data_IF_534274150231
#
_entry.id   IF_534274150231
#
_cell.length_a   1.000
_cell.length_b   1.000
_cell.length_c   1.000
_cell.angle_alpha   90.00
_cell.angle_beta   90.00
_cell.angle_gamma   90.00
#
_symmetry.space_group_name_H-M   'P 1'
#
loop_
_entity.id
_entity.type
_entity.pdbx_description
1 polymer ?
#
# COMPACT_ATOMS: atom_id res chain seq x y z
N UNK A 1 -56.09 11.77 -10.51
CA UNK A 1 -54.93 12.00 -9.08
C UNK A 1 -54.07 11.04 -9.76
N UNK A 2 -53.14 11.34 -11.05
CA UNK A 2 -52.53 10.13 -11.35
C UNK A 2 -50.85 10.39 -10.44
N UNK A 3 -50.30 9.22 -9.60
CA UNK A 3 -49.18 9.53 -9.06
C UNK A 3 -48.34 10.07 -9.91
N UNK A 4 -47.59 10.92 -9.60
CA UNK A 4 -46.31 11.41 -10.33
C UNK A 4 -45.18 10.70 -9.33
N UNK A 5 -44.93 9.88 -10.24
CA UNK A 5 -43.86 9.09 -9.43
C UNK A 5 -42.65 10.24 -9.46
N UNK A 6 -42.04 10.10 -8.06
CA UNK A 6 -40.71 10.86 -7.58
C UNK A 6 -39.27 10.82 -8.13
N UNK A 7 -39.37 9.85 -9.52
CA UNK A 7 -38.43 9.39 -10.25
C UNK A 7 -38.43 10.02 -11.60
N UNK A 8 -39.67 10.93 -12.13
CA UNK A 8 -38.98 12.20 -12.74
C UNK A 8 -38.74 13.61 -12.31
N UNK A 9 -38.38 13.61 -11.17
CA UNK A 9 -37.82 14.57 -10.27
C UNK A 9 -36.50 14.86 -10.12
N UNK A 10 -35.80 13.38 -10.45
CA UNK A 10 -34.58 12.96 -10.06
C UNK A 10 -34.13 13.45 -11.43
N UNK A 11 -34.36 13.12 -12.55
CA UNK A 11 -33.71 13.53 -13.53
C UNK A 11 -32.89 14.72 -13.58
N UNK A 12 -34.31 15.68 -13.28
CA UNK A 12 -33.87 16.99 -13.76
C UNK A 12 -32.90 18.01 -13.38
N UNK A 13 -32.51 17.72 -11.81
CA UNK A 13 -31.48 18.10 -11.34
C UNK A 13 -29.87 17.90 -11.75
N UNK A 14 -29.97 16.60 -12.27
CA UNK A 14 -28.48 16.48 -12.29
C UNK A 14 -27.95 17.11 -13.78
N UNK A 15 -29.53 17.00 -15.03
CA UNK A 15 -29.52 17.90 -16.43
C UNK A 15 -28.90 19.17 -16.19
N UNK A 16 -29.75 19.74 -15.04
CA UNK A 16 -29.61 21.34 -14.46
C UNK A 16 -27.91 21.86 -13.90
N UNK A 17 -27.51 20.62 -13.07
CA UNK A 17 -26.50 20.83 -12.57
C UNK A 17 -25.19 20.68 -13.90
N UNK A 18 -25.53 19.58 -14.79
CA UNK A 18 -24.62 19.87 -15.61
C UNK A 18 -24.37 20.91 -16.56
N UNK A 19 -25.45 20.80 -17.46
CA UNK A 19 -26.12 22.49 -18.11
C UNK A 19 -24.55 23.29 -18.28
N UNK A 20 -24.16 23.43 -17.23
CA UNK A 20 -22.89 24.86 -17.39
C UNK A 20 -21.96 24.05 -18.00
N UNK A 21 -21.67 22.90 -17.85
CA UNK A 21 -20.31 21.76 -18.93
C UNK A 21 -20.68 21.83 -20.36
N UNK A 22 -21.48 21.92 -20.84
CA UNK A 22 -21.96 22.03 -22.11
C UNK A 22 -21.33 23.30 -22.63
N UNK A 23 -21.69 24.14 -21.89
CA UNK A 23 -21.21 25.96 -22.54
C UNK A 23 -19.14 25.81 -22.09
N UNK A 24 -18.59 24.99 -21.57
CA UNK A 24 -17.13 24.53 -20.66
C UNK A 24 -17.17 25.74 -19.67
N UNK A 25 -18.01 26.03 -18.77
CA UNK A 25 -18.11 26.70 -18.07
C UNK A 25 -17.81 26.24 -16.39
N UNK A 26 -16.67 25.17 -15.84
CA UNK A 26 -16.56 24.79 -14.73
C UNK A 26 -16.64 25.43 -13.49
N UNK A 27 -16.46 26.60 -13.24
CA UNK A 27 -16.77 27.68 -12.01
C UNK A 27 -18.21 27.49 -11.75
N UNK A 28 -19.18 27.88 -13.21
CA UNK A 28 -20.76 28.02 -12.23
C UNK A 28 -21.16 26.04 -11.99
N UNK A 29 -20.83 25.49 -12.98
CA UNK A 29 -20.86 23.89 -12.53
C UNK A 29 -20.55 23.67 -11.60
N UNK A 30 -19.67 24.10 -10.72
CA UNK A 30 -19.01 23.67 -9.11
C UNK A 30 -20.14 24.52 -8.48
N UNK A 31 -20.54 25.96 -9.13
CA UNK A 31 -21.16 26.36 -7.99
C UNK A 31 -22.87 25.99 -7.59
N UNK A 32 -22.97 25.82 -8.91
CA UNK A 32 -24.42 24.76 -8.56
C UNK A 32 -24.45 23.67 -8.41
N UNK A 33 -22.69 22.69 -8.47
CA UNK A 33 -23.09 21.27 -7.99
C UNK A 33 -23.16 21.85 -6.50
N UNK A 34 -22.28 22.74 -6.13
CA UNK A 34 -21.86 23.16 -4.83
C UNK A 34 -23.94 23.02 -4.03
N UNK A 35 -24.27 24.01 -4.47
CA UNK A 35 -26.12 24.44 -4.21
C UNK A 35 -26.49 23.65 -4.09
N UNK A 36 -26.89 22.11 -5.02
CA UNK A 36 -28.09 21.69 -5.01
C UNK A 36 -27.34 20.11 -4.20
N UNK A 37 -25.75 20.35 -3.40
CA UNK A 37 -25.02 18.81 -2.78
C UNK A 37 -25.18 19.32 -1.34
N UNK A 38 -26.08 18.27 -0.66
CA UNK A 38 -26.92 18.15 0.51
C UNK A 38 -26.92 16.55 0.94
N UNK A 39 -26.83 15.69 2.29
CA UNK A 39 -27.04 14.85 2.30
C UNK A 39 -27.93 13.89 1.61
N UNK A 40 -28.58 14.22 1.11
CA UNK A 40 -29.96 13.55 0.40
C UNK A 40 -29.43 13.38 -0.72
N UNK A 41 -28.36 13.89 -1.70
CA UNK A 41 -28.14 14.19 -3.05
C UNK A 41 -27.20 13.03 -3.41
N UNK A 42 -26.88 12.14 -3.78
CA UNK A 42 -25.84 11.46 -4.21
C UNK A 42 -25.56 12.06 -5.43
N UNK A 43 -24.15 11.83 -5.89
CA UNK A 43 -23.42 12.77 -6.85
C UNK A 43 -23.92 11.36 -8.31
N UNK A 44 -24.10 11.65 -9.43
CA UNK A 44 -24.29 10.44 -10.46
C UNK A 44 -22.89 10.07 -11.34
N UNK A 45 -22.44 8.83 -11.91
CA UNK A 45 -21.50 8.85 -12.16
C UNK A 45 -21.18 9.87 -12.82
N UNK A 46 -21.29 10.28 -14.11
CA UNK A 46 -21.21 11.37 -14.70
C UNK A 46 -20.63 12.59 -14.09
N UNK A 47 -21.27 12.86 -13.25
CA UNK A 47 -20.60 13.99 -12.18
C UNK A 47 -19.61 13.78 -11.05
N UNK A 48 -19.58 12.58 -10.70
CA UNK A 48 -17.81 12.48 -9.99
C UNK A 48 -17.04 12.45 -10.89
N UNK A 49 -16.76 11.57 -12.11
CA UNK A 49 -15.99 11.52 -13.37
C UNK A 49 -15.45 13.20 -13.73
N UNK A 50 -16.80 14.07 -13.70
CA UNK A 50 -16.05 15.26 -14.05
C UNK A 50 -15.95 16.09 -12.86
N UNK A 51 -16.01 16.11 -11.95
CA UNK A 51 -15.24 16.71 -10.44
C UNK A 51 -14.11 15.66 -10.49
N UNK A 52 -13.67 14.91 -11.03
CA UNK A 52 -12.33 14.07 -10.80
C UNK A 52 -11.54 14.89 -12.25
N UNK A 53 -11.94 14.81 -13.31
CA UNK A 53 -11.13 15.01 -14.36
C UNK A 53 -10.80 16.97 -14.00
N UNK A 54 -11.93 17.46 -13.02
CA UNK A 54 -11.84 19.22 -13.15
C UNK A 54 -10.35 19.47 -11.59
N UNK A 55 -10.51 18.59 -11.10
CA UNK A 55 -9.69 18.40 -10.03
C UNK A 55 -8.32 18.23 -10.54
N UNK A 56 -8.11 16.84 -11.47
CA UNK A 56 -6.84 16.48 -11.84
C UNK A 56 -6.24 17.43 -12.96
N UNK A 57 -6.81 18.69 -13.42
CA UNK A 57 -6.92 18.99 -14.65
C UNK A 57 -7.15 20.08 -15.01
N UNK A 58 -7.90 21.10 -14.31
CA UNK A 58 -8.27 22.63 -14.58
C UNK A 58 -7.18 23.42 -14.45
N UNK A 59 -7.37 24.79 -15.60
CA UNK A 59 -6.35 25.30 -15.37
C UNK A 59 -7.21 26.91 -15.26
N UNK A 60 -7.85 27.15 -14.20
CA UNK A 60 -6.58 27.45 -13.15
C UNK A 60 -6.90 26.84 -11.45
N UNK A 61 -6.00 26.72 -10.76
CA UNK A 61 -5.51 25.93 -9.83
C UNK A 61 -6.25 26.00 -8.52
N UNK A 62 -7.40 27.35 -8.20
CA UNK A 62 -8.15 27.61 -7.25
C UNK A 62 -9.44 27.08 -7.57
N UNK A 63 -9.61 26.45 -8.95
CA UNK A 63 -10.87 25.40 -9.55
C UNK A 63 -10.77 23.88 -8.78
N UNK A 64 -9.36 23.64 -9.00
CA UNK A 64 -8.96 22.42 -8.91
C UNK A 64 -9.09 22.52 -7.72
N UNK A 65 -8.63 23.27 -5.97
CA UNK A 65 -8.70 23.08 -4.92
C UNK A 65 -10.17 23.31 -4.29
N UNK A 66 -10.91 24.13 -4.90
CA UNK A 66 -12.03 23.98 -5.02
C UNK A 66 -12.98 22.80 -5.34
N UNK A 67 -12.20 22.17 -6.05
CA UNK A 67 -12.87 20.38 -6.41
C UNK A 67 -12.93 19.59 -5.34
N UNK A 68 -10.95 19.28 -5.14
CA UNK A 68 -11.10 18.80 -3.76
C UNK A 68 -11.50 19.00 -2.75
N UNK A 69 -11.66 20.50 -2.65
CA UNK A 69 -12.46 20.71 -1.23
C UNK A 69 -13.86 20.18 -1.29
N UNK A 70 -14.85 20.34 -2.31
CA UNK A 70 -15.86 19.27 -2.48
C UNK A 70 -16.04 18.04 -2.61
N UNK A 71 -15.21 17.54 -3.04
CA UNK A 71 -14.69 15.80 -2.98
C UNK A 71 -14.65 15.64 -1.12
N UNK A 72 -14.14 16.24 -0.42
CA UNK A 72 -13.59 16.37 0.79
C UNK A 72 -15.23 16.29 1.54
N UNK A 73 -16.02 17.38 1.10
CA UNK A 73 -17.26 17.66 1.64
C UNK A 73 -18.35 16.95 1.55
N UNK A 74 -18.09 15.71 0.17
CA UNK A 74 -18.84 14.42 -0.08
C UNK A 74 -18.47 13.32 0.55
N UNK A 75 -17.34 13.33 0.92
CA UNK A 75 -17.04 12.32 2.04
C UNK A 75 -17.57 12.43 3.75
N UNK A 76 -17.60 13.47 3.79
CA UNK A 76 -18.09 13.63 5.26
C UNK A 76 -19.51 14.03 5.16
N UNK A 77 -20.67 14.11 4.38
CA UNK A 77 -21.88 14.46 3.87
C UNK A 77 -22.59 12.62 3.95
N UNK A 78 -21.61 11.51 2.90
CA UNK A 78 -22.18 10.69 2.55
C UNK A 78 -21.55 9.51 2.91
N UNK A 79 -22.44 8.42 2.94
CA UNK A 79 -21.27 6.93 3.13
C UNK A 79 -20.68 6.84 1.69
N UNK A 80 -19.69 6.30 2.43
CA UNK A 80 -18.52 5.76 1.10
C UNK A 80 -19.41 4.86 0.00
N UNK A 81 -20.35 3.80 0.91
CA UNK A 81 -21.10 2.74 -0.30
C UNK A 81 -22.03 3.65 -1.23
N UNK A 82 -22.77 4.60 -0.57
CA UNK A 82 -23.79 5.54 -1.56
C UNK A 82 -23.49 5.66 -3.14
N UNK A 83 -21.79 6.04 -2.98
CA UNK A 83 -21.68 6.77 -4.55
C UNK A 83 -20.11 5.56 -4.82
N UNK A 84 -20.19 4.77 -4.15
CA UNK A 84 -18.84 3.60 -4.78
C UNK A 84 -19.05 2.77 -6.01
N UNK A 85 -20.15 2.72 -6.67
CA UNK A 85 -20.33 2.49 -7.79
C UNK A 85 -20.21 3.42 -8.70
N UNK A 86 -19.50 4.88 -8.59
CA UNK A 86 -19.62 6.05 -9.47
C UNK A 86 -17.95 6.26 -9.66
N UNK A 87 -17.21 5.20 -8.17
CA UNK A 87 -15.71 5.26 -9.08
C UNK A 87 -15.18 4.53 -10.25
N UNK A 88 -14.06 5.02 -10.67
CA UNK A 88 -13.67 4.43 -11.69
C UNK A 88 -12.64 3.21 -10.92
N UNK A 89 -13.41 1.70 -11.29
CA UNK A 89 -13.04 0.61 -11.09
C UNK A 89 -12.06 -0.17 -11.69
N UNK A 90 -11.39 -0.82 -11.52
CA UNK A 90 -10.75 -2.11 -12.64
C UNK A 90 -11.43 -3.25 -12.74
N UNK A 91 -12.00 -3.34 -14.51
CA UNK A 91 -12.67 -3.98 -14.62
C UNK A 91 -12.57 -5.57 -14.35
N UNK A 92 -13.39 -6.56 -14.02
CA UNK A 92 -13.53 -7.44 -13.34
C UNK A 92 -13.37 -8.51 -14.46
N UNK A 93 -13.82 -8.13 -15.97
CA UNK A 93 -13.84 -8.86 -17.23
C UNK A 93 -13.49 -8.36 -18.19
N UNK A 94 -12.79 -9.00 -18.92
CA UNK A 94 -12.69 -8.50 -20.70
C UNK A 94 -13.81 -8.07 -21.21
N UNK A 95 -15.03 -8.37 -21.22
CA UNK A 95 -16.08 -7.45 -21.84
C UNK A 95 -16.51 -6.24 -20.89
N UNK A 96 -16.51 -6.14 -20.11
CA UNK A 96 -16.56 -4.61 -19.43
C UNK A 96 -15.03 -3.71 -19.74
N UNK A 97 -13.95 -4.27 -19.74
CA UNK A 97 -12.95 -3.64 -19.83
C UNK A 97 -12.94 -2.71 -21.26
N UNK A 98 -14.17 -2.64 -22.41
CA UNK A 98 -14.56 -2.54 -23.39
C UNK A 98 -15.66 -1.02 -23.23
N UNK A 99 -16.35 -1.56 -22.20
CA UNK A 99 -17.34 -0.21 -21.97
C UNK A 99 -17.25 -0.70 -20.56
N UNK A 100 -16.97 -0.13 -19.33
CA UNK A 100 -17.01 -0.18 -18.07
C UNK A 100 -18.20 0.20 -17.47
N UNK A 101 -18.92 0.08 -17.05
CA UNK A 101 -20.64 0.28 -15.99
C UNK A 101 -20.25 1.91 -15.72
N UNK A 102 -19.19 1.92 -14.70
CA UNK A 102 -18.86 3.84 -14.37
C UNK A 102 -18.58 4.87 -15.62
N UNK A 103 -18.36 4.08 -17.02
CA UNK A 103 -18.17 4.86 -18.23
C UNK A 103 -18.96 5.01 -19.09
N UNK A 104 -20.43 4.34 -18.58
CA UNK A 104 -21.10 4.23 -19.89
C UNK A 104 -22.58 5.95 -20.18
N UNK A 105 -21.93 6.70 -19.35
CA UNK A 105 -22.70 8.33 -19.32
C UNK A 105 -22.48 8.70 -20.73
N UNK A 106 -23.28 9.46 -21.20
CA UNK A 106 -23.52 10.27 -22.53
C UNK A 106 -22.72 11.43 -22.38
N UNK A 107 -21.94 12.00 -23.18
CA UNK A 107 -21.26 13.12 -23.31
C UNK A 107 -21.63 14.21 -24.44
N UNK A 108 -21.76 15.26 -24.06
CA UNK A 108 -22.55 16.15 -25.26
C UNK A 108 -22.20 17.89 -25.09
N UNK A 109 -20.99 17.74 -24.02
CA UNK A 109 -19.99 19.14 -24.21
C UNK A 109 -18.94 18.41 -24.55
N UNK A 110 -18.26 19.82 -24.69
CA UNK A 110 -16.19 19.38 -25.23
C UNK A 110 -15.70 19.09 -23.54
N UNK A 111 -16.07 19.48 -22.55
CA UNK A 111 -15.25 19.15 -21.17
C UNK A 111 -15.79 17.69 -20.81
N UNK A 112 -17.21 17.65 -21.45
CA UNK A 112 -17.29 16.52 -20.64
C UNK A 112 -16.97 15.05 -22.22
N UNK A 113 -16.92 15.66 -23.00
CA UNK A 113 -15.57 14.78 -24.08
C UNK A 113 -14.71 14.45 -23.25
N UNK A 114 -13.84 15.39 -23.24
CA UNK A 114 -12.75 15.14 -22.24
C UNK A 114 -12.37 14.55 -20.92
N UNK A 115 -12.92 14.79 -20.58
CA UNK A 115 -13.42 13.88 -18.90
C UNK A 115 -13.63 12.63 -19.48
N UNK A 116 -14.56 12.25 -20.19
CA UNK A 116 -14.66 10.81 -20.77
C UNK A 116 -13.76 10.15 -21.19
N UNK A 117 -12.99 10.93 -22.48
CA UNK A 117 -11.73 10.41 -22.76
C UNK A 117 -10.39 10.03 -21.64
N UNK A 118 -10.74 11.10 -21.07
CA UNK A 118 -9.00 10.92 -19.54
C UNK A 118 -9.63 10.03 -18.65
N UNK A 119 -10.95 9.78 -18.55
CA UNK A 119 -11.41 8.80 -17.39
C UNK A 119 -11.24 7.32 -18.25
N UNK A 120 -11.60 7.38 -19.28
CA UNK A 120 -11.24 6.27 -20.96
C UNK A 120 -9.92 5.39 -20.50
N UNK A 121 -8.56 6.38 -20.33
CA UNK A 121 -7.42 5.85 -20.15
C UNK A 121 -7.46 5.02 -18.69
N UNK A 122 -8.21 5.11 -18.13
CA UNK A 122 -8.18 4.77 -16.88
C UNK A 122 -9.13 3.45 -16.63
N UNK A 123 -9.26 3.14 -18.01
CA UNK A 123 -10.20 1.88 -18.16
C UNK A 123 -9.11 0.34 -18.06
N UNK A 124 -7.94 -0.03 -17.82
CA UNK A 124 -7.26 -1.26 -17.58
C UNK A 124 -6.61 -0.60 -15.92
N UNK A 125 -6.53 1.11 -15.45
CA UNK A 125 -5.52 0.72 -14.44
C UNK A 125 -7.08 1.68 -13.10
N UNK A 126 -8.08 2.00 -13.42
CA UNK A 126 -9.12 2.18 -12.70
C UNK A 126 -8.75 3.82 -12.50
N UNK A 127 -9.09 3.97 -11.06
CA UNK A 127 -8.49 5.15 -10.26
C UNK A 127 -6.84 5.42 -10.45
N UNK A 128 -6.34 4.37 -10.05
CA UNK A 128 -4.58 4.87 -10.32
C UNK A 128 -4.27 5.23 -11.45
N UNK A 129 -4.66 4.85 -12.64
CA UNK A 129 -4.82 5.20 -14.09
C UNK A 129 -4.55 6.62 -14.21
N UNK A 130 -5.71 7.86 -13.45
CA UNK A 130 -5.55 9.35 -13.53
C UNK A 130 -5.25 9.57 -12.93
N UNK A 131 -4.49 9.19 -11.97
CA UNK A 131 -3.56 10.19 -10.88
C UNK A 131 -2.04 10.35 -11.47
N UNK A 132 -1.54 9.37 -12.43
CA UNK A 132 -0.63 9.31 -12.99
C UNK A 132 -0.44 10.39 -14.04
N UNK A 133 0.88 11.36 -14.16
CA UNK A 133 1.20 11.85 -15.27
C UNK A 133 2.57 11.24 -16.02
N UNK A 134 2.60 12.01 -16.93
CA UNK A 134 3.65 11.34 -18.13
C UNK A 134 4.83 12.50 -17.69
N UNK A 135 6.33 12.46 -17.46
CA UNK A 135 7.21 13.32 -17.15
C UNK A 135 7.41 14.07 -18.63
N UNK A 136 7.04 15.03 -18.79
CA UNK A 136 7.40 16.22 -20.04
C UNK A 136 8.81 15.96 -20.33
N UNK A 137 9.35 14.84 -20.72
CA UNK A 137 10.78 14.21 -20.98
C UNK A 137 10.96 12.89 -22.22
N UNK A 138 9.64 12.03 -21.85
CA UNK A 138 9.74 11.08 -22.39
C UNK A 138 9.62 11.12 -23.84
N UNK A 139 10.76 11.24 -24.64
CA UNK A 139 10.45 11.09 -26.37
C UNK A 139 9.95 10.22 -26.61
N UNK A 140 8.03 10.12 -26.97
CA UNK A 140 7.80 8.89 -27.76
C UNK A 140 8.40 8.47 -28.83
N UNK A 141 9.29 7.04 -28.77
CA UNK A 141 9.88 6.87 -29.96
C UNK A 141 9.13 6.40 -30.71
N UNK A 142 8.53 6.48 -31.22
CA UNK A 142 7.71 6.68 -32.60
C UNK A 142 8.47 5.10 -33.77
N UNK A 143 8.45 4.14 -33.04
CA UNK A 143 8.17 3.11 -33.61
C UNK A 143 7.47 2.34 -34.87
N UNK A 144 7.77 3.22 -35.77
CA UNK A 144 7.17 2.81 -37.33
C UNK A 144 7.99 1.58 -37.82
N UNK A 145 7.47 0.19 -37.65
CA UNK A 145 8.62 -0.91 -38.00
C UNK A 145 7.62 -1.89 -37.89
N UNK A 146 7.48 -2.06 -39.31
CA UNK A 146 6.60 -3.52 -39.67
C UNK A 146 7.40 -4.91 -39.78
N UNK A 147 6.16 -5.89 -39.28
CA UNK A 147 6.29 -7.01 -39.40
C UNK A 147 8.00 -8.22 -38.94
N UNK A 148 7.77 -8.97 -38.19
CA UNK A 148 7.92 -10.46 -37.68
C UNK A 148 7.61 -11.11 -36.73
N UNK A 149 6.89 -12.31 -36.84
CA UNK A 149 6.81 -13.12 -35.33
C UNK A 149 7.94 -13.31 -35.07
N UNK A 150 8.41 -13.27 -33.72
CA UNK A 150 8.64 -15.02 -32.79
C UNK A 150 8.62 -14.58 -31.66
N UNK A 151 8.42 -15.64 -30.31
CA UNK A 151 8.10 -15.73 -29.18
C UNK A 151 9.27 -15.14 -28.43
N UNK A 152 9.26 -14.45 -27.58
CA UNK A 152 9.67 -13.97 -26.40
C UNK A 152 8.75 -12.70 -25.72
N UNK A 153 7.92 -12.68 -24.93
CA UNK A 153 7.30 -11.82 -24.32
C UNK A 153 7.32 -11.85 -22.82
N UNK A 154 8.20 -11.56 -22.17
CA UNK A 154 8.43 -12.25 -20.71
C UNK A 154 9.71 -11.31 -19.92
N UNK A 155 10.04 -9.88 -20.45
CA UNK A 155 10.87 -9.10 -19.99
C UNK A 155 10.53 -7.91 -20.07
N UNK A 156 9.87 -7.00 -21.01
CA UNK A 156 10.01 -5.93 -21.53
C UNK A 156 8.95 -4.54 -20.58
N UNK A 157 8.24 -5.68 -19.50
CA UNK A 157 7.33 -4.47 -17.88
C UNK A 157 8.40 -3.77 -17.20
N UNK A 158 9.75 -4.24 -17.10
CA UNK A 158 10.50 -3.49 -16.26
C UNK A 158 10.97 -2.29 -16.47
N UNK A 159 11.15 -1.89 -17.62
CA UNK A 159 11.75 -0.09 -18.41
C UNK A 159 10.96 0.80 -18.51
N UNK A 160 9.42 0.54 -18.68
CA UNK A 160 8.27 2.07 -19.49
C UNK A 160 7.49 2.06 -17.97
N UNK A 161 7.61 1.65 -16.58
CA UNK A 161 7.21 2.50 -15.61
C UNK A 161 7.99 3.48 -15.03
N UNK A 162 9.59 3.99 -15.48
CA UNK A 162 10.33 4.95 -14.70
C UNK A 162 10.05 6.28 -14.76
N UNK A 163 8.69 6.60 -16.10
CA UNK A 163 7.99 8.02 -16.70
C UNK A 163 6.80 8.10 -15.95
N UNK A 164 6.70 7.51 -14.97
CA UNK A 164 5.68 8.16 -15.07
C UNK A 164 5.40 8.60 -12.93
N UNK A 165 4.74 9.64 -13.12
CA UNK A 165 4.51 10.66 -11.82
C UNK A 165 3.31 11.01 -11.49
N UNK A 166 3.26 10.75 -9.93
CA UNK A 166 1.84 11.20 -9.28
C UNK A 166 1.67 12.61 -9.15
N UNK A 167 1.29 13.81 -10.00
CA UNK A 167 0.88 14.84 -10.46
C UNK A 167 0.45 15.29 -8.93
N UNK A 168 0.72 16.48 -8.54
CA UNK A 168 -0.01 17.36 -6.94
C UNK A 168 -1.20 17.14 -7.08
N UNK A 169 -2.53 17.58 -7.85
CA UNK A 169 -3.32 17.70 -7.74
C UNK A 169 -3.86 15.52 -7.82
N UNK A 170 -2.94 14.81 -8.30
CA UNK A 170 -3.27 13.38 -8.33
C UNK A 170 -2.69 13.13 -6.43
N UNK A 171 -2.10 13.71 -6.07
CA UNK A 171 -1.81 13.59 -4.51
C UNK A 171 -2.94 14.00 -3.71
N UNK A 172 -3.57 14.88 -4.00
CA UNK A 172 -4.74 15.54 -3.50
C UNK A 172 -5.97 14.56 -3.47
N UNK A 173 -6.27 14.16 -5.06
CA UNK A 173 -7.18 12.78 -5.34
C UNK A 173 -6.88 11.78 -4.18
N UNK A 174 -5.68 11.01 -4.22
CA UNK A 174 -5.66 10.34 -3.43
C UNK A 174 -5.56 10.24 -2.06
N UNK A 175 -5.09 11.21 -1.54
CA UNK A 175 -5.89 11.99 -0.05
C UNK A 175 -7.58 11.68 0.42
N UNK A 176 -8.17 12.34 -0.56
CA UNK A 176 -9.39 12.10 -0.66
C UNK A 176 -10.09 10.83 -0.94
N UNK A 177 -9.49 10.12 -1.92
CA UNK A 177 -9.88 8.58 -1.86
C UNK A 177 -9.18 7.73 -0.51
N UNK A 178 -8.32 7.57 0.00
CA UNK A 178 -7.60 7.16 1.34
C UNK A 178 -8.37 7.20 2.55
N UNK A 179 -8.89 8.72 2.52
CA UNK A 179 -10.20 9.22 3.40
C UNK A 179 -11.64 8.54 3.53
N UNK A 180 -11.70 8.32 2.04
CA UNK A 180 -13.22 7.77 1.57
C UNK A 180 -12.95 6.14 2.28
N UNK A 181 -11.83 5.30 1.76
CA UNK A 181 -11.55 3.99 2.43
C UNK A 181 -11.22 3.85 3.63
N UNK A 182 -10.44 4.94 4.29
CA UNK A 182 -10.54 4.55 5.78
C UNK A 182 -12.15 4.39 6.77
N UNK A 183 -12.76 5.07 5.91
CA UNK A 183 -14.39 5.79 6.43
C UNK A 183 -14.68 4.29 5.99
N UNK A 184 -14.65 3.79 4.91
CA UNK A 184 -15.65 2.73 4.51
C UNK A 184 -15.21 1.30 5.45
N UNK A 185 -13.79 1.37 5.51
CA UNK A 185 -13.68 0.34 6.52
C UNK A 185 -13.95 1.14 7.76
N UNK A 186 -13.95 2.05 8.43
CA UNK A 186 -14.56 2.15 10.08
C UNK A 186 -15.60 2.18 9.93
N UNK A 187 -17.45 1.99 9.31
CA UNK A 187 -18.50 1.82 8.85
C UNK A 187 -18.54 0.23 8.68
N UNK A 188 -17.96 -0.70 8.37
CA UNK A 188 -18.04 -1.90 8.09
C UNK A 188 -17.48 -2.50 9.50
N UNK A 189 -16.64 -2.12 9.98
CA UNK A 189 -15.83 -2.95 11.40
C UNK A 189 -17.13 -2.13 12.51
N UNK A 190 -17.80 -1.06 12.53
CA UNK A 190 -18.69 -1.32 13.43
C UNK A 190 -20.32 -2.45 13.11
N UNK A 191 -20.44 -2.74 11.69
CA UNK A 191 -21.19 -3.62 11.74
C UNK A 191 -20.84 -5.02 11.85
N UNK A 192 -19.73 -5.63 11.28
CA UNK A 192 -19.29 -6.28 11.74
C UNK A 192 -17.38 -6.98 11.91
N UNK A 193 -17.53 -7.33 13.05
CA UNK A 193 -16.47 -7.22 13.42
C UNK A 193 -15.11 -7.74 13.20
N UNK A 194 -15.78 -9.03 12.19
CA UNK A 194 -15.15 -9.66 11.48
C UNK A 194 -14.68 -9.15 10.18
N UNK A 195 -14.68 -7.88 9.37
CA UNK A 195 -14.55 -7.18 8.19
C UNK A 195 -13.81 -6.35 8.49
N UNK A 196 -12.78 -5.90 8.79
CA UNK A 196 -11.45 -5.07 9.28
C UNK A 196 -11.03 -4.31 8.09
N UNK A 197 -11.34 -4.67 6.86
CA UNK A 197 -11.24 -3.68 5.49
C UNK A 197 -12.13 -3.24 5.44
N UNK A 198 -11.90 -2.35 4.09
CA UNK A 198 -12.65 -1.34 3.13
C UNK A 198 -12.75 -2.15 1.63
N UNK A 199 -13.98 -2.87 2.04
CA UNK A 199 -14.21 -3.70 0.49
C UNK A 199 -14.18 -2.64 -0.79
N UNK A 200 -14.11 -1.37 -0.71
CA UNK A 200 -14.31 -0.11 -1.56
C UNK A 200 -12.50 -0.29 -2.06
N UNK A 201 -11.77 -0.15 -0.94
CA UNK A 201 -10.43 -0.22 -1.86
C UNK A 201 -10.39 -1.71 -2.43
N UNK A 202 -10.13 -2.43 -1.63
CA UNK A 202 -10.18 -3.91 -3.02
C UNK A 202 -11.05 -3.78 -4.19
N UNK A 203 -11.83 -2.99 -4.37
CA UNK A 203 -12.53 -3.19 -5.77
C UNK A 203 -10.99 -2.35 -6.22
N UNK A 204 -10.73 -1.80 -5.76
CA UNK A 204 -9.32 -0.77 -6.89
C UNK A 204 -8.30 -1.44 -7.29
N UNK A 205 -8.22 -2.86 -6.52
CA UNK A 205 -6.92 -3.54 -7.19
C UNK A 205 -7.49 -4.47 -8.49
N UNK A 206 -6.78 -4.61 -9.44
CA UNK A 206 -6.90 -5.56 -10.50
C UNK A 206 -7.32 -7.05 -9.97
N UNK A 207 -7.92 -7.29 -10.59
CA UNK A 207 -8.27 -9.10 -10.07
C UNK A 207 -7.76 -10.02 -11.40
N UNK A 208 -7.10 -10.82 -11.18
CA UNK A 208 -7.47 -11.94 -11.87
C UNK A 208 -8.58 -12.42 -12.71
N UNK A 209 -8.54 -12.20 -13.98
CA UNK A 209 -10.09 -12.74 -14.91
C UNK A 209 -10.81 -13.82 -14.16
N UNK A 210 -9.56 -14.65 -13.96
CA UNK A 210 -9.93 -16.23 -14.07
C UNK A 210 -10.17 -17.13 -12.67
N UNK A 211 -10.33 -16.58 -11.46
CA UNK A 211 -10.49 -17.49 -10.35
C UNK A 211 -11.36 -17.11 -9.01
N UNK A 212 -12.04 -18.36 -8.63
CA UNK A 212 -12.89 -18.10 -6.70
C UNK A 212 -11.57 -18.37 -5.65
N UNK A 213 -10.55 -18.11 -6.22
CA UNK A 213 -9.03 -18.46 -5.47
C UNK A 213 -8.86 -16.95 -4.87
N UNK A 214 -7.95 -17.31 -3.86
CA UNK A 214 -7.88 -15.57 -2.80
C UNK A 214 -7.24 -14.91 -4.21
N UNK A 215 -7.14 -13.47 -3.75
CA UNK A 215 -6.52 -12.31 -5.01
C UNK A 215 -4.80 -12.90 -4.77
N UNK A 216 -4.20 -13.39 -5.75
CA UNK A 216 -2.68 -12.78 -6.04
C UNK A 216 -2.41 -11.13 -6.21
N UNK A 217 -1.88 -10.74 -5.37
CA UNK A 217 -1.26 -9.64 -4.62
C UNK A 217 -1.08 -8.82 -5.86
N UNK A 218 -1.88 -8.27 -7.27
CA UNK A 218 -1.75 -6.95 -7.98
C UNK A 218 -1.85 -6.00 -7.11
N UNK A 219 -1.10 -5.38 -6.51
CA UNK A 219 -0.95 -4.35 -5.53
C UNK A 219 -0.01 -3.21 -6.44
N UNK A 220 0.96 -3.64 -7.39
CA UNK A 220 1.53 -2.89 -8.35
C UNK A 220 1.52 -1.71 -8.41
N UNK A 221 0.38 -1.25 -8.73
CA UNK A 221 -0.19 0.27 -8.69
C UNK A 221 -0.05 1.13 -7.37
N UNK A 222 -0.49 0.57 -6.23
CA UNK A 222 -0.08 1.04 -4.89
C UNK A 222 1.36 1.11 -4.79
N UNK A 223 1.94 0.23 -4.65
CA UNK A 223 3.16 -0.04 -4.42
C UNK A 223 3.87 1.32 -5.39
N UNK A 224 3.33 1.65 -6.89
CA UNK A 224 4.78 2.02 -7.56
C UNK A 224 3.89 3.73 -6.76
N UNK A 225 2.48 4.13 -6.35
CA UNK A 225 2.53 5.44 -5.64
C UNK A 225 3.43 5.36 -4.77
N UNK A 226 3.48 4.09 -3.80
CA UNK A 226 4.30 4.81 -2.48
C UNK A 226 5.60 4.46 -2.79
N UNK A 227 6.53 4.55 -3.35
CA UNK A 227 7.48 4.81 -4.67
C UNK A 227 7.69 5.95 -4.65
N UNK A 228 6.36 6.64 -5.54
CA UNK A 228 6.62 7.78 -5.47
C UNK A 228 6.74 8.92 -4.51
N UNK A 229 5.94 8.51 -3.54
CA UNK A 229 6.15 9.14 -2.36
C UNK A 229 7.15 9.31 -1.78
N UNK A 230 8.45 8.36 -1.64
CA UNK A 230 9.79 8.24 -1.18
C UNK A 230 10.87 8.20 -2.09
N UNK A 231 10.45 8.84 -3.18
CA UNK A 231 11.63 8.94 -3.96
C UNK A 231 12.13 10.44 -4.10
N UNK A 232 13.41 11.09 -4.68
CA UNK A 232 13.55 12.09 -4.30
C UNK A 232 12.64 13.07 -5.00
N UNK A 233 12.33 13.92 -4.89
CA UNK A 233 11.34 14.87 -5.34
C UNK A 233 12.81 15.81 -6.22
N UNK A 234 12.57 16.50 -7.40
CA UNK A 234 13.64 16.89 -8.12
C UNK A 234 13.62 18.62 -7.64
N UNK A 235 14.94 18.70 -6.44
CA UNK A 235 14.97 19.79 -5.64
C UNK A 235 15.13 19.98 -4.40
N UNK A 236 15.49 18.68 -3.64
CA UNK A 236 16.35 18.19 -2.24
C UNK A 236 15.79 18.82 -1.09
N UNK A 237 14.95 19.61 -1.12
CA UNK A 237 14.28 20.04 0.14
C UNK A 237 13.28 19.23 0.65
N UNK A 238 12.26 18.87 1.57
CA UNK A 238 11.68 17.71 2.19
C UNK A 238 10.41 19.26 2.67
N UNK A 239 9.67 19.78 1.78
CA UNK A 239 8.64 20.15 1.72
C UNK A 239 7.52 19.58 2.60
N UNK A 240 6.69 20.43 2.95
CA UNK A 240 5.30 19.76 3.97
C UNK A 240 4.82 19.11 2.87
N UNK A 241 4.33 19.52 1.53
CA UNK A 241 3.81 18.69 0.41
C UNK A 241 4.66 16.98 0.38
N UNK A 242 5.95 16.76 0.44
CA UNK A 242 6.52 15.77 0.64
C UNK A 242 6.35 15.15 1.88
N UNK A 243 5.99 15.44 2.99
CA UNK A 243 5.47 14.93 4.09
C UNK A 243 4.22 14.59 4.11
N UNK A 244 3.24 15.01 3.66
CA UNK A 244 1.68 14.44 3.34
C UNK A 244 1.73 13.66 2.03
N UNK A 245 2.33 13.86 1.36
CA UNK A 245 2.68 12.43 0.23
C UNK A 245 3.00 11.10 0.63
N UNK A 246 4.33 11.24 1.71
CA UNK A 246 4.40 9.97 2.26
C UNK A 246 3.81 9.16 3.29
N UNK A 247 2.33 10.42 4.12
CA UNK A 247 1.55 10.08 5.19
C UNK A 247 0.79 9.28 4.29
N UNK A 248 0.29 9.58 3.00
CA UNK A 248 -0.62 9.23 2.08
C UNK A 248 -0.37 7.95 1.85
N UNK A 249 1.18 7.71 1.02
CA UNK A 249 1.68 6.10 1.11
C UNK A 249 1.26 5.36 2.11
N UNK A 250 1.91 5.44 2.75
CA UNK A 250 1.31 4.95 4.70
C UNK A 250 0.14 4.58 4.80
N UNK A 251 -0.41 5.60 4.74
CA UNK A 251 -2.29 4.85 4.28
C UNK A 251 -2.65 3.93 4.01
N UNK A 252 -2.17 4.33 2.46
CA UNK A 252 -2.47 3.38 1.58
C UNK A 252 -1.41 1.97 2.07
N UNK A 253 -0.32 1.72 2.34
CA UNK A 253 0.23 0.38 2.99
C UNK A 253 -0.88 0.45 3.80
N UNK A 254 -0.64 0.91 4.96
CA UNK A 254 -1.64 0.63 6.20
C UNK A 254 -3.06 0.08 5.83
N UNK A 255 -3.79 0.13 4.75
CA UNK A 255 -5.23 -0.30 4.45
C UNK A 255 -5.23 -1.70 3.51
N UNK A 256 -3.70 -1.89 3.41
CA UNK A 256 -3.61 -3.36 2.96
C UNK A 256 -2.81 -4.48 4.03
N UNK A 257 -2.18 -3.42 5.22
CA UNK A 257 -1.82 -4.53 6.17
C UNK A 257 -2.90 -4.76 6.95
N UNK A 258 -4.10 -3.58 7.64
CA UNK A 258 -4.84 -4.18 8.23
C UNK A 258 -6.02 -4.96 7.76
N UNK A 259 -6.38 -4.80 6.62
CA UNK A 259 -7.28 -5.98 5.88
C UNK A 259 -6.37 -7.25 6.09
N UNK A 260 -5.65 -7.48 6.22
CA UNK A 260 -4.95 -8.58 7.04
C UNK A 260 -4.98 -9.06 8.74
N UNK A 261 -4.35 -8.27 9.05
CA UNK A 261 -3.76 -8.37 10.70
C UNK A 261 -4.91 -8.47 11.47
N UNK A 262 -6.42 -7.64 11.28
CA UNK A 262 -6.90 -7.97 12.60
C UNK A 262 -8.64 -9.07 12.23
N UNK A 263 -8.44 -9.53 10.94
CA UNK A 263 -9.36 -10.15 10.26
C UNK A 263 -9.07 -12.03 11.05
N UNK A 264 -7.72 -12.24 11.56
CA UNK A 264 -7.64 -13.15 12.14
C UNK A 264 -7.66 -13.84 13.40
N UNK A 265 -7.54 -12.36 14.36
CA UNK A 265 -7.71 -11.99 15.66
C UNK A 265 -9.36 -13.01 15.99
N UNK A 266 -9.42 -13.19 15.04
CA UNK A 266 -11.60 -13.97 14.91
C UNK A 266 -11.65 -15.32 14.60
N UNK A 267 -10.22 -15.79 14.04
CA UNK A 267 -10.47 -16.79 13.56
C UNK A 267 -10.16 -17.99 14.66
N UNK A 268 -10.36 -17.66 15.48
CA UNK A 268 -10.38 -18.87 16.55
C UNK A 268 -12.25 -19.33 16.44
N UNK A 269 -13.02 -18.86 15.71
CA UNK A 269 -14.15 -19.30 15.56
C UNK A 269 -15.03 -19.04 14.19
N UNK A 270 -14.81 -18.32 13.32
CA UNK A 270 -15.20 -18.20 12.27
C UNK A 270 -14.59 -17.18 11.58
N UNK A 271 -15.08 -17.60 9.97
CA UNK A 271 -14.42 -17.30 8.35
C UNK A 271 -15.12 -15.58 8.40
N UNK A 272 -14.37 -14.52 7.99
CA UNK A 272 -14.01 -14.85 6.23
C UNK A 272 -12.36 -15.24 5.96
N UNK A 273 -11.89 -15.69 4.87
CA UNK A 273 -10.54 -15.42 4.01
C UNK A 273 -9.98 -13.92 4.14
N UNK A 274 -8.65 -14.20 4.32
CA UNK A 274 -7.77 -12.87 4.09
C UNK A 274 -8.30 -12.69 2.45
N UNK A 275 -8.72 -11.16 1.86
CA UNK A 275 -8.69 -11.09 0.36
C UNK A 275 -7.38 -11.30 -0.26
N UNK A 276 -6.18 -11.45 0.29
CA UNK A 276 -4.97 -11.65 -0.49
C UNK A 276 -4.08 -12.92 -0.15
N UNK A 277 -3.45 -13.82 -1.09
CA UNK A 277 -2.41 -14.75 -0.48
C UNK A 277 -1.14 -13.61 0.09
N UNK A 278 -1.31 -14.81 1.15
CA UNK A 278 -0.29 -14.13 2.48
C UNK A 278 1.68 -13.59 1.97
N UNK A 279 1.50 -14.79 1.11
CA UNK A 279 3.22 -14.69 0.70
C UNK A 279 3.66 -13.80 -0.35
N UNK A 280 2.35 -13.95 -1.07
CA UNK A 280 2.27 -12.49 -2.32
C UNK A 280 2.16 -10.65 -1.78
N UNK A 281 1.57 -10.68 -0.96
CA UNK A 281 1.29 -9.34 0.07
C UNK A 281 3.35 -9.28 0.55
N UNK A 282 3.87 -10.22 1.65
CA UNK A 282 5.02 -10.35 2.10
C UNK A 282 6.21 -10.05 0.99
N UNK A 283 6.13 -10.96 0.13
CA UNK A 283 6.91 -10.45 -1.47
C UNK A 283 6.60 -9.20 -1.99
N UNK A 284 5.13 -8.67 -2.08
CA UNK A 284 5.34 -7.34 -2.91
C UNK A 284 5.82 -5.96 -1.60
N UNK A 285 5.64 -6.51 -0.52
CA UNK A 285 6.35 -5.63 0.75
C UNK A 285 7.65 -5.57 0.22
N UNK A 286 8.51 -6.87 0.62
CA UNK A 286 10.17 -7.03 0.61
C UNK A 286 10.32 -6.25 -1.16
N UNK A 287 9.82 -6.13 -2.22
CA UNK A 287 10.41 -5.56 -3.10
C UNK A 287 10.11 -3.71 -3.10
N UNK A 288 9.03 -3.68 -2.64
CA UNK A 288 8.93 -2.08 -2.15
C UNK A 288 10.34 -1.57 -1.00
N UNK A 289 10.27 -2.45 -0.19
CA UNK A 289 11.74 -2.28 0.76
C UNK A 289 13.23 -2.27 -0.14
N UNK A 290 12.89 -3.14 -0.90
CA UNK A 290 14.18 -3.49 -1.73
C UNK A 290 14.43 -2.08 -2.49
N UNK A 291 13.29 -1.75 -3.32
CA UNK A 291 13.74 -0.61 -4.73
C UNK A 291 13.89 0.89 -3.90
N UNK A 292 13.70 1.14 -2.64
CA UNK A 292 13.30 2.15 -2.07
C UNK A 292 15.10 3.03 -1.67
N UNK A 293 15.18 4.24 -1.53
CA UNK A 293 16.47 4.58 -1.29
C UNK A 293 16.54 4.28 0.30
N UNK A 294 17.94 4.35 0.86
CA UNK A 294 17.87 3.85 2.16
C UNK A 294 17.35 4.64 3.39
N UNK A 295 18.17 5.78 3.12
CA UNK A 295 17.68 7.24 3.96
C UNK A 295 16.55 7.32 4.55
N UNK A 296 15.41 7.09 3.72
CA UNK A 296 13.79 6.92 3.38
C UNK A 296 13.33 5.98 4.08
N UNK A 297 14.10 4.80 4.41
CA UNK A 297 13.53 3.57 4.97
C UNK A 297 12.97 3.78 7.04
N UNK A 298 13.98 4.48 7.63
CA UNK A 298 13.94 4.75 8.46
C UNK A 298 12.33 5.63 8.83
N UNK A 299 11.92 6.74 8.24
CA UNK A 299 10.53 7.20 8.11
C UNK A 299 10.19 6.47 7.51
N UNK A 300 9.77 5.46 6.84
CA UNK A 300 8.49 4.74 6.49
C UNK A 300 8.25 4.27 7.67
N UNK A 301 9.49 3.23 8.01
CA UNK A 301 9.45 1.94 9.33
C UNK A 301 8.70 2.43 10.21
N UNK A 302 8.81 4.29 10.85
CA UNK A 302 8.45 5.13 11.92
C UNK A 302 6.63 5.37 11.78
N UNK A 303 6.76 5.37 10.34
CA UNK A 303 5.21 5.89 10.16
C UNK A 303 4.17 4.61 10.01
N UNK A 304 5.05 3.04 9.41
CA UNK A 304 4.43 2.33 9.72
C UNK A 304 3.73 1.68 11.37
N UNK A 305 5.07 1.79 11.80
CA UNK A 305 4.42 1.36 13.68
C UNK A 305 3.76 2.06 13.73
N UNK A 306 3.49 3.10 13.28
CA UNK A 306 2.34 4.03 14.51
C UNK A 306 0.52 3.47 14.09
N UNK A 307 1.16 2.68 12.21
CA UNK A 307 -0.31 1.95 11.86
C UNK A 307 -0.80 0.61 11.43
N UNK A 308 0.19 -0.74 11.97
CA UNK A 308 0.61 -1.84 11.81
C UNK A 308 1.00 -2.26 12.89
N UNK A 309 0.06 -3.38 13.37
CA UNK A 309 0.42 -3.76 14.30
C UNK A 309 1.92 -4.52 14.24
N UNK A 310 2.89 -4.29 15.27
CA UNK A 310 3.96 -4.65 15.49
C UNK A 310 4.50 -6.29 15.07
N UNK A 311 3.84 -7.19 15.40
CA UNK A 311 4.20 -8.25 14.74
C UNK A 311 4.28 -8.16 13.39
N UNK A 312 3.79 -8.03 12.79
CA UNK A 312 3.74 -8.06 11.32
C UNK A 312 4.98 -6.92 10.81
N UNK A 313 5.49 -5.99 11.51
CA UNK A 313 6.05 -5.37 11.30
C UNK A 313 7.32 -6.35 11.71
N UNK A 314 7.19 -6.91 12.98
CA UNK A 314 9.03 -7.92 13.19
C UNK A 314 8.55 -8.64 12.66
N UNK A 315 7.53 -9.80 11.99
CA UNK A 315 7.59 -10.53 10.22
C UNK A 315 7.91 -9.91 9.14
N UNK A 316 7.56 -8.88 8.89
CA UNK A 316 8.26 -8.41 7.87
C UNK A 316 10.13 -8.11 7.53
N UNK A 317 10.63 -7.48 8.85
CA UNK A 317 11.77 -7.36 8.92
C UNK A 317 12.64 -8.46 8.93
N UNK A 318 11.81 -9.57 9.78
CA UNK A 318 12.61 -10.69 9.77
C UNK A 318 12.88 -11.33 8.31
N UNK A 319 12.16 -11.71 7.84
CA UNK A 319 12.09 -12.14 6.21
C UNK A 319 13.15 -10.83 5.30
N UNK A 320 13.24 -9.50 5.48
CA UNK A 320 14.34 -8.67 5.12
C UNK A 320 15.70 -8.97 5.17
N UNK A 321 15.57 -9.55 6.64
CA UNK A 321 16.96 -9.66 7.11
C UNK A 321 17.31 -11.35 6.58
N UNK A 322 16.41 -11.99 6.40
CA UNK A 322 16.92 -13.25 5.60
C UNK A 322 17.24 -13.23 4.20
N UNK A 323 16.32 -12.23 3.83
CA UNK A 323 16.75 -12.19 2.25
C UNK A 323 17.78 -11.21 1.94
N UNK A 324 18.38 -10.33 2.63
CA UNK A 324 19.54 -9.79 2.36
C UNK A 324 20.96 -10.59 2.81
N UNK A 325 20.54 -11.23 4.00
CA UNK A 325 21.27 -12.59 4.04
C UNK A 325 21.46 -13.88 3.21
N UNK A 326 20.46 -14.10 2.20
CA UNK A 326 20.37 -14.77 1.15
C UNK A 326 19.91 -16.22 1.91
N UNK A 327 19.25 -16.02 2.84
CA UNK A 327 18.94 -17.36 3.50
C UNK A 327 17.63 -17.88 3.38
N UNK A 328 16.46 -16.74 2.98
CA UNK A 328 15.20 -16.60 3.12
C UNK A 328 14.97 -17.73 2.23
N UNK A 329 15.19 -18.23 0.77
CA UNK A 329 14.67 -19.59 0.59
C UNK A 329 14.96 -20.95 0.97
N UNK A 330 15.89 -21.07 1.58
CA UNK A 330 16.50 -21.93 2.70
C UNK A 330 15.78 -22.61 3.79
N UNK A 331 15.50 -20.84 4.76
CA UNK A 331 14.45 -21.01 5.76
C UNK A 331 12.85 -21.17 5.63
N UNK A 332 12.81 -20.99 4.43
CA UNK A 332 11.12 -20.83 3.93
C UNK A 332 11.01 -22.30 3.67
N UNK A 333 11.91 -22.88 2.93
CA UNK A 333 11.67 -24.38 2.62
C UNK A 333 11.83 -25.76 3.86
N UNK A 334 12.78 -25.13 4.65
CA UNK A 334 13.32 -25.69 6.14
C UNK A 334 11.70 -25.43 6.94
N UNK A 335 10.64 -24.39 6.76
CA UNK A 335 9.78 -24.21 7.41
C UNK A 335 8.53 -24.99 6.99
N UNK A 336 8.49 -25.17 5.82
CA UNK A 336 7.31 -25.90 5.04
C UNK A 336 7.84 -27.68 5.24
N UNK A 337 9.10 -27.70 5.45
CA UNK A 337 9.39 -29.08 5.78
C UNK A 337 8.58 -29.78 7.46
N UNK A 338 9.42 -28.57 8.08
CA UNK A 338 9.09 -28.46 9.29
C UNK A 338 7.06 -28.93 9.78
N UNK A 339 6.42 -27.76 9.14
CA UNK A 339 5.07 -28.17 9.07
C UNK A 339 4.50 -29.50 8.57
N UNK A 340 5.27 -30.31 7.68
CA UNK A 340 4.56 -31.20 6.89
C UNK A 340 5.21 -32.71 7.80
N UNK A 341 6.29 -32.80 9.08
CA UNK A 341 6.13 -33.68 9.97
C UNK A 341 5.94 -33.32 11.13
N UNK A 342 5.36 -32.46 11.26
CA UNK A 342 4.68 -32.10 12.55
C UNK A 342 2.30 -32.60 12.07
N UNK A 343 2.72 -33.75 11.78
CA UNK A 343 1.12 -34.85 11.73
C UNK A 343 0.91 -34.32 13.50
N UNK A 344 -0.64 -34.12 13.41
CA UNK A 344 -1.01 -33.64 14.94
C UNK A 344 -1.04 -35.14 15.38
N UNK A 345 -0.77 -35.74 16.79
CA UNK A 345 -0.87 -36.78 17.39
C UNK A 345 -1.15 -36.08 18.83
N UNK A 346 -2.46 -36.03 19.09
CA UNK A 346 -3.44 -35.60 20.29
C UNK A 346 -2.63 -35.57 21.67
N UNK A 347 -1.72 -36.67 21.35
CA UNK A 347 -1.61 -37.06 22.67
C UNK A 347 0.06 -36.18 23.69
N UNK A 348 0.76 -35.69 23.04
CA UNK A 348 2.04 -35.40 22.88
C UNK A 348 2.42 -33.82 23.29
N UNK A 349 1.42 -33.52 23.98
CA UNK A 349 1.49 -31.58 24.80
C UNK A 349 2.07 -31.63 25.39
N UNK A 350 3.13 -32.11 26.20
CA UNK A 350 4.00 -32.37 27.28
C UNK A 350 4.87 -32.51 27.54
N UNK A 351 5.99 -32.19 26.40
CA UNK A 351 7.51 -32.46 26.26
C UNK A 351 7.84 -31.57 24.94
N UNK A 352 8.49 -30.37 25.50
CA UNK A 352 9.13 -29.75 24.57
C UNK A 352 9.00 -29.11 23.15
N UNK A 353 7.81 -28.22 22.85
CA UNK A 353 7.89 -28.02 21.53
C UNK A 353 8.89 -27.26 21.15
N UNK A 354 9.83 -27.81 20.53
CA UNK A 354 11.05 -27.22 19.42
C UNK A 354 10.63 -25.37 19.50
N UNK A 355 10.93 -24.95 19.85
CA UNK A 355 10.34 -23.29 19.07
C UNK A 355 10.67 -22.70 17.94
N UNK A 356 9.65 -23.32 17.07
CA UNK A 356 10.00 -22.78 15.85
C UNK A 356 10.40 -21.36 15.43
N UNK A 357 10.75 -20.92 14.72
CA UNK A 357 11.85 -19.11 14.15
C UNK A 357 10.66 -18.33 14.42
N UNK A 358 9.17 -19.05 14.59
CA UNK A 358 8.36 -17.49 14.75
C UNK A 358 7.05 -18.24 15.70
N UNK A 359 6.42 -17.09 16.06
CA UNK A 359 5.44 -17.36 17.07
C UNK A 359 4.26 -17.89 17.28
N UNK A 360 3.96 -19.18 17.33
CA UNK A 360 2.87 -19.68 16.64
C UNK A 360 1.26 -19.47 17.14
N UNK A 361 0.99 -18.60 17.96
CA UNK A 361 0.07 -17.72 18.14
C UNK A 361 -0.60 -16.63 17.30
N UNK A 362 0.24 -15.96 16.72
CA UNK A 362 0.30 -14.94 16.22
C UNK A 362 -0.12 -14.94 14.69
N UNK A 363 -1.06 -16.21 14.42
CA UNK A 363 -1.55 -16.47 13.36
C UNK A 363 -0.31 -16.18 11.84
N UNK A 364 -0.75 -15.84 10.60
CA UNK A 364 0.10 -15.74 9.19
C UNK A 364 1.01 -15.04 9.14
N UNK A 365 1.19 -13.78 9.92
CA UNK A 365 2.39 -12.62 10.23
C UNK A 365 3.04 -13.23 11.25
N UNK A 366 3.39 -14.44 12.04
CA UNK A 366 3.69 -14.15 13.62
C UNK A 366 5.16 -13.77 13.66
N UNK A 367 5.41 -12.96 14.83
CA UNK A 367 6.42 -12.33 15.54
C UNK A 367 7.63 -13.44 15.29
N UNK A 368 9.21 -13.20 14.95
CA UNK A 368 10.08 -14.33 15.24
C UNK A 368 9.62 -14.63 16.77
N UNK A 369 10.45 -15.64 17.09
CA UNK A 369 10.83 -15.90 18.64
C UNK A 369 12.21 -14.95 18.86
N UNK A 370 12.18 -14.85 20.14
CA UNK A 370 13.40 -13.99 21.12
C UNK A 370 14.37 -15.00 20.73
N UNK A 371 14.71 -16.67 20.35
CA UNK A 371 15.79 -16.91 20.13
C UNK A 371 16.14 -17.23 19.07
N UNK A 372 15.21 -17.09 17.48
CA UNK A 372 15.46 -16.65 16.22
C UNK A 372 15.64 -15.25 15.93
N UNK A 373 15.35 -14.07 16.34
CA UNK A 373 15.99 -12.47 17.00
C UNK A 373 17.30 -12.72 16.86
N UNK A 374 17.83 -13.35 18.22
CA UNK A 374 19.12 -13.34 18.40
C UNK A 374 20.09 -14.21 17.31
N UNK A 375 19.38 -15.32 16.48
CA UNK A 375 20.03 -15.63 15.87
C UNK A 375 20.44 -14.82 14.11
N UNK A 376 18.93 -14.51 14.08
CA UNK A 376 19.03 -13.39 12.79
C UNK A 376 19.81 -12.46 12.55
N UNK A 377 19.64 -11.64 14.04
CA UNK A 377 20.45 -10.27 14.20
C UNK A 377 22.15 -10.57 13.98
N UNK A 378 22.50 -11.97 14.07
CA UNK A 378 23.85 -12.16 13.81
C UNK A 378 24.46 -12.73 12.62
N UNK A 379 23.27 -12.94 11.20
CA UNK A 379 23.38 -13.23 9.90
C UNK A 379 24.01 -12.41 9.45
N UNK A 380 25.41 -12.45 8.52
CA UNK A 380 25.61 -12.00 7.79
C UNK A 380 25.35 -11.82 6.45
N UNK A 381 24.97 -10.35 5.71
CA UNK A 381 24.83 -9.97 4.82
C UNK A 381 25.46 -10.84 3.45
N UNK A 382 25.16 -11.13 2.38
CA UNK A 382 25.40 -12.01 1.12
C UNK A 382 25.73 -11.22 -0.28
N UNK A 383 26.70 -11.32 -0.50
CA UNK A 383 26.78 -10.69 -2.01
C UNK A 383 26.58 -9.45 -1.98
N UNK A 384 27.89 -8.53 -1.22
CA UNK A 384 26.97 -6.81 -0.66
C UNK A 384 28.17 -5.66 -2.09
N UNK A 385 28.33 -5.71 -3.23
CA UNK A 385 29.60 -5.02 -3.52
C UNK A 385 29.27 -3.67 -3.50
N UNK A 386 27.96 -3.06 -3.14
CA UNK A 386 27.90 -1.26 -3.09
C UNK A 386 27.43 -0.99 -1.89
N UNK A 387 27.67 -1.97 -0.68
CA UNK A 387 26.96 -1.86 0.87
C UNK A 387 25.64 -1.42 0.84
N UNK A 388 24.92 -1.22 -0.25
CA UNK A 388 23.75 -1.07 -0.52
C UNK A 388 22.67 -2.29 0.25
N UNK A 389 22.97 -3.45 0.82
CA UNK A 389 22.33 -4.61 0.91
C UNK A 389 22.81 -4.52 2.66
N UNK A 390 23.83 -4.29 2.68
CA UNK A 390 24.82 -4.33 4.38
C UNK A 390 23.77 -2.85 5.26
N UNK A 391 23.68 -2.17 4.41
CA UNK A 391 22.82 -0.64 5.03
C UNK A 391 21.28 -1.09 5.53
N UNK A 392 21.07 -1.76 4.30
CA UNK A 392 19.50 -2.56 4.58
C UNK A 392 19.22 -3.50 5.49
N UNK A 393 20.27 -4.26 5.55
CA UNK A 393 20.13 -5.47 6.71
C UNK A 393 19.98 -4.67 8.28
N UNK A 394 21.17 -3.93 8.39
CA UNK A 394 21.49 -2.96 8.95
C UNK A 394 20.05 -1.65 9.47
N UNK A 395 19.52 -1.49 8.89
CA UNK A 395 18.28 -0.84 9.01
C UNK A 395 17.25 -1.85 9.85
N UNK A 396 17.06 -2.67 8.54
CA UNK A 396 16.13 -3.86 9.03
C UNK A 396 16.37 -4.56 10.67
N UNK A 397 17.26 -4.78 10.97
CA UNK A 397 17.80 -5.55 12.19
C UNK A 397 17.91 -4.63 13.47
N UNK A 398 18.18 -3.44 13.18
CA UNK A 398 17.95 -2.24 14.19
C UNK A 398 16.30 -1.82 14.45
N UNK A 399 15.63 -1.86 13.32
CA UNK A 399 14.00 -1.73 13.01
C UNK A 399 12.89 -2.94 14.40
N UNK A 400 13.51 -4.12 13.66
CA UNK A 400 13.59 -5.56 14.48
C UNK A 400 13.62 -5.61 16.38
N UNK A 401 14.83 -5.44 16.21
CA UNK A 401 15.78 -5.36 17.81
C UNK A 401 14.75 -3.69 18.41
N UNK A 402 14.61 -3.12 18.12
CA UNK A 402 13.91 -1.65 18.55
C UNK A 402 12.29 -2.48 19.03
N UNK A 403 11.47 -2.60 18.01
CA UNK A 403 9.99 -3.74 18.00
C UNK A 403 9.89 -4.85 19.13
N UNK A 404 11.24 -5.19 19.12
CA UNK A 404 11.53 -6.86 19.98
C UNK A 404 11.40 -6.08 21.92
N UNK A 405 12.30 -5.04 21.50
CA UNK A 405 12.68 -4.80 23.02
C UNK A 405 11.89 -3.83 23.51
N UNK A 406 10.91 -3.43 22.53
CA UNK A 406 9.72 -2.59 23.17
C UNK A 406 8.82 -3.27 23.69
N UNK A 407 8.41 -4.77 23.43
CA UNK A 407 7.59 -5.69 23.26
C UNK A 407 7.63 -6.78 24.71
N UNK A 408 8.94 -7.37 24.75
CA UNK A 408 9.91 -7.66 25.62
C UNK A 408 10.33 -7.58 26.77
N UNK A 409 10.10 -6.76 27.52
CA UNK A 409 11.42 -6.35 28.27
C UNK A 409 12.64 -7.28 28.20
N UNK A 410 13.83 -6.51 27.76
CA UNK A 410 15.02 -7.33 28.09
C UNK A 410 15.50 -8.28 29.23
N UNK A 411 15.07 -7.67 30.22
CA UNK A 411 14.54 -8.78 31.57
C UNK A 411 13.60 -9.57 31.89
N UNK A 412 13.03 -10.02 30.44
CA UNK A 412 11.83 -10.81 30.49
C UNK A 412 13.14 -12.65 30.36
N UNK A 413 12.91 -13.42 31.14
CA UNK A 413 14.00 -14.80 31.26
C UNK A 413 13.79 -15.61 29.40
N UNK A 414 13.38 -15.01 28.73
CA UNK A 414 13.36 -15.37 27.21
C UNK A 414 14.16 -14.92 26.97
N UNK A 415 14.83 -13.79 26.90
CA UNK A 415 15.71 -13.13 26.46
C UNK A 415 17.15 -13.66 27.10
N UNK A 416 17.29 -13.82 27.94
CA UNK A 416 18.27 -14.69 29.13
C UNK A 416 18.67 -16.07 28.62
N UNK A 417 17.89 -16.74 28.79
CA UNK A 417 17.48 -18.21 27.90
C UNK A 417 18.08 -18.18 26.08
N UNK A 418 17.64 -17.06 25.81
CA UNK A 418 18.02 -17.05 24.02
C UNK A 418 19.51 -16.98 23.99
N UNK A 419 19.86 -16.08 24.78
CA UNK A 419 21.45 -15.61 24.50
C UNK A 419 22.55 -17.02 25.15
N UNK A 420 21.83 -17.20 26.34
CA UNK A 420 22.76 -18.22 27.20
C UNK A 420 22.79 -19.99 25.70
N UNK A 421 21.61 -19.90 24.70
CA UNK A 421 21.61 -20.49 23.78
C UNK A 421 22.83 -20.17 22.51
N UNK A 422 23.23 -18.79 22.62
CA UNK A 422 23.98 -18.42 21.19
C UNK A 422 25.68 -18.92 21.28
N UNK A 423 26.08 -18.89 20.54
CA UNK A 423 27.57 -19.23 20.22
C UNK A 423 28.68 -18.74 21.12
N UNK A 424 29.38 -19.00 21.25
CA UNK A 424 30.86 -18.09 21.28
C UNK A 424 31.48 -16.89 20.66
N UNK A 425 31.32 -15.61 20.69
CA UNK A 425 31.52 -14.70 19.74
C UNK A 425 30.37 -14.12 18.68
N UNK A 426 29.15 -14.97 19.41
CA UNK A 426 27.63 -13.83 19.03
C UNK A 426 27.82 -12.59 19.23
N UNK A 427 28.25 -11.81 20.48
CA UNK A 427 27.96 -10.44 20.79
C UNK A 427 28.87 -9.78 19.75
N UNK A 428 30.20 -10.17 19.15
CA UNK A 428 30.87 -9.78 18.28
C UNK A 428 30.34 -9.71 16.62
N UNK A 429 29.86 -10.71 15.98
CA UNK A 429 28.75 -10.88 14.97
C UNK A 429 28.00 -10.03 14.65
N UNK A 430 27.28 -10.04 15.92
CA UNK A 430 25.62 -8.90 15.62
C UNK A 430 26.61 -7.35 15.86
N UNK A 431 27.72 -7.04 16.73
CA UNK A 431 28.00 -5.82 16.10
C UNK A 431 28.86 -5.87 15.04
N UNK A 432 29.63 -6.56 14.31
CA UNK A 432 29.96 -6.57 12.86
C UNK A 432 28.66 -6.32 11.98
N UNK A 433 27.51 -7.48 12.07
CA UNK A 433 26.47 -7.07 11.63
C UNK A 433 25.98 -5.57 11.15
N UNK A 434 26.18 -4.88 11.60
CA UNK A 434 25.66 -3.51 12.11
C UNK A 434 26.73 -2.03 12.00
N UNK A 435 28.01 -2.83 11.50
CA UNK A 435 28.69 -1.97 11.00
C UNK A 435 28.52 -1.44 9.58
N UNK A 436 28.78 -0.56 9.00
CA UNK A 436 28.35 0.52 7.77
C UNK A 436 29.73 0.71 7.38
N UNK A 437 30.34 0.53 6.30
CA UNK A 437 31.44 1.26 5.83
C UNK A 437 31.01 1.75 4.32
N UNK A 438 32.22 2.86 4.31
CA UNK A 438 31.71 3.78 3.09
C UNK A 438 31.60 5.36 3.53
N UNK A 439 31.66 6.19 2.38
CA UNK A 439 31.62 7.42 2.15
C UNK A 439 29.60 7.67 2.44
N UNK A 440 29.41 8.24 3.61
CA UNK A 440 27.80 7.90 4.09
C UNK A 440 27.51 9.57 4.60
N UNK A 441 26.59 10.02 3.18
CA UNK A 441 25.83 11.35 3.61
C UNK A 441 25.42 11.57 4.76
N UNK A 442 25.31 13.14 5.43
CA UNK A 442 25.25 13.26 6.76
C UNK A 442 23.71 12.97 6.85
N UNK A 443 22.85 12.53 6.23
CA UNK A 443 21.72 12.20 6.81
C UNK A 443 21.77 10.93 7.21
N UNK A 444 22.39 10.09 6.70
CA UNK A 444 22.70 8.82 6.78
C UNK A 444 23.79 8.88 7.96
N UNK A 445 24.99 9.41 7.70
CA UNK A 445 25.96 9.31 9.29
C UNK A 445 24.87 8.97 10.40
N UNK A 446 23.81 10.28 10.57
CA UNK A 446 22.83 10.45 12.06
C UNK A 446 22.06 9.12 12.00
N UNK A 447 21.58 8.62 11.40
CA UNK A 447 21.00 7.30 11.15
C UNK A 447 21.72 5.92 11.93
N UNK A 448 23.04 6.20 11.58
CA UNK A 448 24.25 5.00 11.57
C UNK A 448 24.61 5.19 12.93
N UNK A 449 24.41 6.34 13.83
CA UNK A 449 25.22 7.01 15.16
C UNK A 449 23.47 7.05 15.94
N UNK A 450 22.47 6.74 15.88
CA UNK A 450 21.42 6.29 16.40
C UNK A 450 20.77 4.90 16.46
N UNK A 451 21.27 4.36 15.61
CA UNK A 451 21.67 2.69 15.32
C UNK A 451 23.05 1.96 16.83
N UNK A 452 23.80 2.87 16.74
CA UNK A 452 24.72 2.62 17.35
C UNK A 452 24.33 2.07 19.02
N UNK A 453 23.84 3.68 19.27
CA UNK A 453 23.18 3.89 20.47
C UNK A 453 22.04 2.51 20.83
N UNK A 454 21.38 2.33 20.50
CA UNK A 454 20.49 1.47 20.62
C UNK A 454 21.02 -0.11 20.23
N UNK A 455 22.47 -0.53 19.76
CA UNK A 455 22.65 -1.81 19.99
C UNK A 455 23.88 -1.65 20.82
N UNK A 456 23.95 -0.52 21.63
CA UNK A 456 24.86 -0.20 22.88
C UNK A 456 24.08 -0.45 24.03
N UNK A 457 22.97 0.19 23.92
CA UNK A 457 21.97 -0.30 24.97
C UNK A 457 21.58 -1.51 25.21
N UNK A 458 21.14 -1.93 24.04
CA UNK A 458 20.65 -3.24 24.28
C UNK A 458 22.36 -4.29 24.48
N UNK A 459 23.08 -3.94 24.56
CA UNK A 459 24.42 -5.08 24.90
C UNK A 459 24.87 -4.58 26.40
N UNK A 460 24.59 -3.08 26.77
CA UNK A 460 24.29 -2.83 28.04
C UNK A 460 23.09 -3.57 29.42
N UNK A 461 22.07 -3.63 28.49
CA UNK A 461 21.00 -4.42 29.15
C UNK A 461 21.43 -5.73 29.21
N UNK A 462 22.25 -6.77 28.72
CA UNK A 462 22.88 -7.88 28.61
C UNK A 462 23.92 -7.84 29.24
#
# INVERSE_FOLDING_TARGET
MPDVTSSSLSLNWQNVISAPLEEDLAPLFLTSFAYFFDKNLLPSPKQLQLLLHIALHSSPEPISHSTITFLHKLSSLQLPSSYAHCLPIVPISAELKNNPKWLRWEANGRTEMDAKRRCGNGREDGIWGLVWVREKGAKKRDGHGHGHRDEDADEEEGKNATDKVVSEMGWEVLHWLVTVWEKDQAEHGKGRPDQTYSPMFLEQLPRPYSAPELQLDNATLPLAVSQCAFHKSPGGIQSEDTQQRREVAVRILALRGYTYTRAQLIRASSTPSPPFHPASLMLSLLNLVRTLPLFVLPDLFQRLSKRIPWNVLAHLYTIVIEDVAGVRTAKSEERRLARKKRKPDPETLSAGVEEGDFQADFGVFPPPTVTYTCQILAAPVKGDRKGDRTKLGAVAKWSLLSIMMARTAITDPTWQMALERQEDGWKERVKASFEISGVVEEEEARLIAAMKKIVAVFFMML
#
